data_IF_605358077245
#
_entry.id   IF_605358077245
#
_cell.length_a   1.000
_cell.length_b   1.000
_cell.length_c   1.000
_cell.angle_alpha   90.00
_cell.angle_beta   90.00
_cell.angle_gamma   90.00
#
_symmetry.space_group_name_H-M   'P 1'
#
loop_
_entity.id
_entity.type
_entity.pdbx_description
1 polymer ?
#
# COMPACT_ATOMS: atom_id res chain seq x y z
N UNK A 1 20.92 8.06 15.47
CA UNK A 1 20.30 9.00 14.57
C UNK A 1 19.54 9.61 15.35
N UNK A 2 19.15 10.70 15.49
CA UNK A 2 17.69 11.56 15.85
C UNK A 2 17.46 11.78 14.71
N UNK A 3 15.77 12.00 14.68
CA UNK A 3 14.98 12.23 13.37
C UNK A 3 15.52 13.85 13.22
N UNK A 4 15.86 14.70 14.09
CA UNK A 4 15.89 15.73 13.97
C UNK A 4 17.88 16.22 12.92
N UNK A 5 18.38 15.02 12.72
CA UNK A 5 19.41 15.27 12.13
C UNK A 5 18.89 14.85 10.31
N UNK A 6 17.79 14.82 10.04
CA UNK A 6 17.24 14.45 8.60
C UNK A 6 16.17 16.10 8.59
N UNK A 7 16.05 16.77 9.38
CA UNK A 7 15.39 17.99 9.19
C UNK A 7 16.32 19.22 7.90
N UNK A 8 15.12 20.00 7.26
CA UNK A 8 15.38 20.99 6.82
C UNK A 8 14.29 21.99 6.50
N UNK A 9 14.66 22.91 5.76
CA UNK A 9 13.68 23.90 5.75
C UNK A 9 13.14 23.75 4.00
N UNK A 10 11.68 23.42 4.29
CA UNK A 10 11.45 23.45 2.75
C UNK A 10 9.95 23.95 3.24
N UNK A 11 10.41 25.30 1.60
CA UNK A 11 9.31 26.34 1.68
C UNK A 11 8.47 25.55 1.15
N UNK A 12 6.74 25.92 1.48
CA UNK A 12 5.47 25.14 0.83
C UNK A 12 5.43 25.27 -0.16
N UNK A 13 5.63 26.48 -1.01
CA UNK A 13 5.46 26.84 -2.37
C UNK A 13 6.27 25.67 -3.44
N UNK A 14 6.99 25.26 -2.78
CA UNK A 14 8.74 24.19 -3.34
C UNK A 14 7.65 22.57 -3.46
N UNK A 15 6.67 22.34 -2.81
CA UNK A 15 6.01 21.38 -2.98
C UNK A 15 4.88 21.08 -4.02
N UNK A 16 5.22 20.67 -5.04
CA UNK A 16 4.96 20.60 -6.21
C UNK A 16 3.06 19.63 -6.13
N UNK A 17 1.76 20.37 -6.46
CA UNK A 17 0.71 20.09 -5.95
C UNK A 17 0.27 19.45 -7.53
N UNK A 18 0.51 19.72 -8.42
CA UNK A 18 0.45 18.90 -9.44
C UNK A 18 2.01 18.99 -10.50
N UNK A 19 1.47 17.19 -11.00
CA UNK A 19 2.89 16.90 -11.98
C UNK A 19 3.07 17.84 -12.93
N UNK A 20 4.23 17.81 -13.69
CA UNK A 20 4.52 19.04 -14.59
C UNK A 20 3.92 17.83 -15.74
N UNK A 21 3.56 18.37 -17.00
CA UNK A 21 3.21 17.65 -18.38
C UNK A 21 3.90 18.27 -19.38
N UNK A 22 4.67 17.73 -20.00
CA UNK A 22 5.15 15.90 -20.19
C UNK A 22 5.79 15.90 -19.18
N UNK A 23 5.48 15.23 -18.49
CA UNK A 23 6.54 14.32 -17.02
C UNK A 23 7.83 14.36 -17.25
N UNK A 24 8.67 13.94 -18.29
CA UNK A 24 10.07 13.97 -18.61
C UNK A 24 10.52 15.48 -18.15
N UNK A 25 9.82 16.22 -18.77
CA UNK A 25 10.38 17.69 -18.17
C UNK A 25 10.42 17.87 -17.08
N UNK A 26 10.35 17.03 -16.12
CA UNK A 26 11.05 17.32 -14.59
C UNK A 26 11.95 17.52 -14.44
N UNK A 27 12.79 18.17 -13.39
CA UNK A 27 13.81 18.49 -13.24
C UNK A 27 14.48 17.44 -12.41
N UNK A 28 15.97 16.47 -13.00
CA UNK A 28 16.59 15.81 -12.35
C UNK A 28 17.59 16.10 -11.46
N UNK A 29 18.24 16.22 -10.63
CA UNK A 29 19.25 16.12 -9.37
C UNK A 29 20.12 15.48 -9.71
N UNK A 30 21.27 15.01 -10.17
CA UNK A 30 22.34 14.14 -10.42
C UNK A 30 23.48 14.07 -9.67
N UNK A 31 23.57 13.68 -8.41
CA UNK A 31 24.53 13.64 -6.98
C UNK A 31 25.48 12.41 -7.52
N UNK A 32 26.88 12.54 -7.91
CA UNK A 32 28.09 11.94 -7.63
C UNK A 32 28.86 11.31 -6.39
N UNK A 33 28.26 10.17 -6.17
CA UNK A 33 28.10 9.99 -4.69
C UNK A 33 30.05 9.87 -4.44
N UNK A 34 30.76 9.76 -5.28
CA UNK A 34 32.31 9.49 -5.55
C UNK A 34 32.94 10.84 -5.44
N UNK A 35 32.97 11.74 -5.88
CA UNK A 35 33.12 13.53 -5.89
C UNK A 35 32.22 13.84 -5.14
N UNK A 36 30.83 14.01 -4.57
CA UNK A 36 29.95 15.27 -3.98
C UNK A 36 29.65 15.86 -4.86
N UNK A 37 29.85 16.02 -6.47
CA UNK A 37 29.30 16.53 -7.64
C UNK A 37 28.25 16.71 -7.73
N UNK A 38 27.22 17.69 -7.70
CA UNK A 38 25.91 17.97 -8.07
C UNK A 38 25.79 18.79 -8.95
N UNK A 39 25.20 17.90 -9.86
CA UNK A 39 24.49 18.32 -11.41
C UNK A 39 23.43 18.88 -11.51
N UNK A 40 22.38 19.58 -12.38
CA UNK A 40 21.44 19.59 -12.77
C UNK A 40 20.75 19.33 -14.01
N UNK A 41 19.66 18.89 -14.44
CA UNK A 41 19.47 18.72 -16.15
C UNK A 41 17.56 18.71 -15.92
N UNK A 42 17.31 17.73 -16.60
CA UNK A 42 16.34 17.43 -17.04
C UNK A 42 15.59 15.38 -17.05
N UNK A 43 14.46 15.14 -16.70
CA UNK A 43 14.62 13.91 -16.74
C UNK A 43 14.23 13.38 -18.27
N UNK A 44 14.01 13.70 -18.81
CA UNK A 44 14.72 13.29 -20.23
C UNK A 44 15.94 12.95 -20.59
N UNK A 45 17.04 13.68 -19.93
CA UNK A 45 18.36 12.92 -20.16
C UNK A 45 19.31 12.37 -19.09
N UNK A 46 17.78 11.12 -18.77
CA UNK A 46 18.60 10.16 -17.41
C UNK A 46 18.94 9.04 -18.43
N UNK A 47 18.82 9.21 -19.75
CA UNK A 47 19.33 7.91 -20.44
C UNK A 47 20.89 7.91 -20.57
N UNK A 48 20.95 9.08 -20.55
CA UNK A 48 22.99 10.05 -20.42
C UNK A 48 23.28 9.19 -19.24
N UNK A 49 22.92 8.53 -18.17
CA UNK A 49 23.31 7.98 -16.82
C UNK A 49 23.10 7.04 -17.02
N UNK A 50 23.19 5.94 -18.30
CA UNK A 50 22.84 4.51 -17.70
C UNK A 50 24.18 4.22 -18.71
N UNK A 51 24.19 3.01 -18.42
CA UNK A 51 25.22 2.67 -19.30
C UNK A 51 24.66 1.45 -20.24
N UNK A 52 25.29 0.36 -21.04
CA UNK A 52 25.10 -0.72 -21.36
C UNK A 52 25.48 -1.58 -20.73
N UNK A 53 23.92 -3.01 -20.05
CA UNK A 53 24.22 -3.38 -19.09
C UNK A 53 23.92 -3.69 -17.83
N UNK A 54 23.31 -2.21 -17.73
CA UNK A 54 22.45 -1.88 -16.28
C UNK A 54 21.06 -2.38 -16.25
N UNK A 55 20.38 -2.48 -15.13
CA UNK A 55 19.13 -2.99 -14.73
C UNK A 55 18.29 -1.97 -14.13
N UNK A 56 17.28 -1.33 -15.19
CA UNK A 56 16.27 -0.38 -14.25
C UNK A 56 15.33 -1.31 -14.14
N UNK A 57 15.22 -1.26 -12.59
CA UNK A 57 13.80 -2.19 -11.71
C UNK A 57 12.73 -1.40 -11.50
N UNK A 58 11.69 -1.59 -12.57
CA UNK A 58 10.39 -0.54 -12.46
C UNK A 58 9.37 -1.00 -11.22
N UNK A 59 9.17 -0.26 -10.46
CA UNK A 59 7.57 -1.00 -9.50
C UNK A 59 6.03 -0.70 -10.03
N UNK A 60 6.00 -1.77 -10.55
CA UNK A 60 4.50 -2.01 -11.47
C UNK A 60 3.50 -2.54 -10.06
N UNK A 61 2.76 -1.31 -9.55
CA UNK A 61 2.50 -1.75 -8.07
C UNK A 61 0.72 -1.98 -9.05
N UNK A 62 -0.23 -3.32 -9.14
CA UNK A 62 -1.09 -3.48 -9.07
C UNK A 62 -2.16 -3.52 -7.80
N UNK A 63 -2.71 -2.37 -7.27
CA UNK A 63 -3.57 -2.45 -6.41
C UNK A 63 -4.56 -3.24 -6.54
N UNK A 64 -4.93 -4.42 -6.15
CA UNK A 64 -6.03 -5.02 -5.74
C UNK A 64 -7.52 -4.48 -4.82
N UNK A 65 -7.91 -4.31 -5.09
CA UNK A 65 -9.51 -3.85 -3.88
C UNK A 65 -9.39 -4.58 -2.80
N UNK A 66 -8.76 -4.81 -2.13
CA UNK A 66 -8.21 -5.65 -1.10
C UNK A 66 -9.00 -5.39 0.55
N UNK A 67 -9.42 -4.14 0.16
CA UNK A 67 -10.10 -3.31 1.29
C UNK A 67 -11.91 -3.68 1.38
N UNK A 68 -12.14 -4.81 2.62
CA UNK A 68 -13.73 -4.91 2.45
C UNK A 68 -14.15 -4.46 3.95
N UNK A 69 -15.66 -4.13 3.64
CA UNK A 69 -16.29 -4.57 5.45
C UNK A 69 -17.18 -5.20 5.82
N UNK A 70 -16.60 -6.15 6.81
CA UNK A 70 -17.66 -6.73 7.76
C UNK A 70 -18.20 -6.27 8.94
N UNK A 71 -19.21 -7.37 9.50
CA UNK A 71 -20.08 -7.00 10.64
C UNK A 71 -19.86 -8.48 11.31
N UNK A 72 -19.58 -7.82 12.71
CA UNK A 72 -19.31 -8.34 14.29
C UNK A 72 -20.93 -9.27 13.88
N UNK A 73 -21.11 -10.14 14.97
CA UNK A 73 -22.49 -10.29 15.58
C UNK A 73 -23.02 -9.73 15.97
N UNK A 74 -22.08 -8.85 16.78
CA UNK A 74 -22.85 -8.03 17.61
C UNK A 74 -23.24 -6.49 16.67
N UNK A 75 -23.34 -6.32 15.54
CA UNK A 75 -23.34 -5.45 14.57
C UNK A 75 -22.41 -4.39 14.06
N UNK A 76 -21.64 -4.25 14.98
CA UNK A 76 -20.27 -3.28 14.89
C UNK A 76 -19.70 -3.46 13.44
N UNK A 77 -19.45 -2.37 12.67
CA UNK A 77 -18.61 -2.75 11.43
C UNK A 77 -16.88 -2.90 11.69
N UNK A 78 -16.15 -3.66 11.13
CA UNK A 78 -14.98 -3.93 10.95
C UNK A 78 -14.29 -4.02 9.29
N UNK A 79 -12.96 -2.98 9.17
CA UNK A 79 -12.55 -2.89 8.08
C UNK A 79 -11.59 -4.23 7.94
N UNK A 80 -11.51 -5.25 6.85
CA UNK A 80 -10.41 -5.77 7.12
C UNK A 80 -9.75 -5.67 5.64
N UNK A 81 -8.70 -5.36 5.66
CA UNK A 81 -7.38 -5.34 4.29
C UNK A 81 -6.76 -6.43 4.53
N UNK A 82 -6.98 -7.09 2.97
CA UNK A 82 -6.40 -8.28 2.54
C UNK A 82 -5.12 -7.99 2.22
N UNK A 83 -3.63 -8.48 2.87
CA UNK A 83 -2.39 -8.22 2.55
C UNK A 83 -1.68 -9.37 1.98
N UNK A 84 -1.89 -10.97 2.73
CA UNK A 84 -1.53 -12.09 1.94
C UNK A 84 -1.70 -13.25 2.03
N UNK A 85 -2.26 -14.04 0.82
CA UNK A 85 -3.14 -15.08 0.37
C UNK A 85 -2.58 -16.22 0.88
N UNK A 86 -2.71 -16.58 1.85
CA UNK A 86 -1.98 -18.32 2.12
C UNK A 86 -2.27 -19.43 1.46
N UNK A 87 -3.85 -19.81 1.01
CA UNK A 87 -4.34 -20.63 0.29
C UNK A 87 -5.79 -20.01 -0.35
N UNK A 88 -6.67 -20.69 -0.79
CA UNK A 88 -7.77 -20.12 -1.61
C UNK A 88 -8.48 -19.70 -0.57
N UNK A 89 -8.86 -20.21 0.45
CA UNK A 89 -9.50 -19.38 1.49
C UNK A 89 -9.07 -18.53 2.70
N UNK A 90 -8.01 -18.72 2.81
CA UNK A 90 -7.04 -18.13 3.91
C UNK A 90 -6.01 -17.45 3.94
N UNK A 91 -6.04 -15.96 4.50
CA UNK A 91 -5.55 -14.85 4.30
C UNK A 91 -5.25 -14.11 5.67
N UNK A 92 -4.05 -13.55 5.49
CA UNK A 92 -3.69 -12.85 6.55
C UNK A 92 -4.33 -11.35 5.92
N UNK A 93 -4.98 -10.46 7.16
CA UNK A 93 -5.35 -8.83 6.84
C UNK A 93 -4.83 -8.23 7.68
N UNK A 94 -5.10 -6.96 7.40
CA UNK A 94 -4.85 -5.93 8.74
C UNK A 94 -6.51 -5.47 9.00
N UNK A 95 -6.66 -5.41 9.95
CA UNK A 95 -8.21 -5.15 10.86
C UNK A 95 -7.78 -3.44 10.77
N UNK A 96 -8.95 -2.57 10.22
CA UNK A 96 -9.02 -1.24 10.83
C UNK A 96 -10.02 -1.23 12.19
N UNK A 97 -9.71 -0.53 12.94
CA UNK A 97 -10.13 -0.29 14.55
C UNK A 97 -10.25 -0.62 15.60
N UNK A 98 -11.08 -1.20 16.43
CA UNK A 98 -11.35 -2.11 17.56
C UNK A 98 -11.08 -3.80 17.12
N UNK A 99 -9.97 -4.17 17.95
CA UNK A 99 -9.48 -5.80 17.51
C UNK A 99 -10.65 -6.83 17.49
N UNK A 100 -10.30 -7.38 16.33
CA UNK A 100 -10.80 -8.70 16.52
C UNK A 100 -10.27 -10.08 16.66
N UNK A 101 -10.82 -10.81 18.31
CA UNK A 101 -10.57 -11.71 18.65
C UNK A 101 -10.06 -13.67 17.78
N UNK A 102 -9.70 -14.23 18.06
CA UNK A 102 -9.77 -15.62 17.51
C UNK A 102 -11.11 -15.98 17.93
N UNK A 103 -11.09 -16.86 17.20
CA UNK A 103 -12.58 -17.74 17.57
C UNK A 103 -14.28 -17.36 16.88
N UNK A 104 -13.83 -16.09 16.37
CA UNK A 104 -15.02 -14.73 15.87
C UNK A 104 -15.17 -15.26 14.41
N UNK A 105 -16.57 -15.21 14.04
CA UNK A 105 -17.02 -14.69 12.96
C UNK A 105 -17.65 -13.68 12.55
N UNK A 106 -17.03 -13.46 11.57
CA UNK A 106 -17.24 -12.45 11.24
C UNK A 106 -18.43 -12.48 9.67
N UNK A 107 -19.48 -11.43 9.32
CA UNK A 107 -20.41 -11.54 8.27
C UNK A 107 -20.34 -10.56 7.25
N UNK A 108 -20.34 -10.79 5.52
CA UNK A 108 -20.07 -9.91 5.08
C UNK A 108 -21.68 -9.64 4.51
N UNK A 109 -21.50 -8.68 3.49
CA UNK A 109 -23.45 -8.31 3.01
C UNK A 109 -23.76 -9.60 1.97
N UNK A 110 -22.99 -10.07 1.05
CA UNK A 110 -23.37 -11.10 0.53
C UNK A 110 -23.78 -12.57 1.26
N UNK A 111 -23.52 -12.63 2.27
CA UNK A 111 -23.60 -14.06 2.98
C UNK A 111 -22.13 -14.92 3.81
N UNK A 112 -21.23 -14.06 2.74
CA UNK A 112 -20.13 -14.61 2.68
C UNK A 112 -19.77 -14.70 4.34
N UNK A 113 -18.56 -15.39 4.97
CA UNK A 113 -18.45 -15.27 6.95
C UNK A 113 -16.87 -15.71 6.30
N UNK A 114 -16.36 -14.77 7.78
CA UNK A 114 -14.73 -14.68 7.67
C UNK A 114 -14.85 -15.11 9.27
N UNK A 115 -14.42 -16.17 9.36
CA UNK A 115 -13.30 -16.52 10.54
C UNK A 115 -12.05 -16.28 11.02
N UNK A 116 -11.93 -15.70 12.30
CA UNK A 116 -10.72 -15.27 12.48
C UNK A 116 -9.87 -16.55 13.26
N UNK A 117 -9.48 -16.85 12.88
CA UNK A 117 -8.16 -18.09 12.81
C UNK A 117 -7.13 -18.04 14.29
N UNK A 118 -6.27 -17.30 14.02
CA UNK A 118 -4.75 -17.00 14.84
C UNK A 118 -5.17 -15.36 14.94
N UNK A 119 -4.10 -14.90 15.78
CA UNK A 119 -3.71 -13.54 15.80
C UNK A 119 -2.28 -13.96 15.42
N UNK A 120 -1.56 -12.63 14.78
CA UNK A 120 -0.15 -12.74 14.03
C UNK A 120 0.29 -12.11 15.13
N UNK A 121 0.59 -10.72 14.82
CA UNK A 121 0.57 -9.73 15.42
C UNK A 121 -0.37 -8.59 15.06
N UNK A 122 -0.43 -8.12 17.08
CA UNK A 122 -1.43 -6.79 17.28
C UNK A 122 -3.18 -7.22 16.09
N UNK A 123 -2.75 -6.10 15.42
CA UNK A 123 -3.91 -5.75 14.00
C UNK A 123 -3.80 -7.07 12.76
N UNK A 124 -2.82 -7.70 12.57
CA UNK A 124 -2.55 -8.32 11.57
C UNK A 124 -3.17 -9.75 11.78
N UNK A 125 -4.72 -10.70 11.97
CA UNK A 125 -5.02 -12.09 12.08
C UNK A 125 -5.03 -12.55 10.74
N UNK A 126 -4.94 -13.73 11.52
CA UNK A 126 -4.89 -14.62 9.57
C UNK A 126 -6.79 -15.19 10.19
N UNK A 127 -7.10 -14.98 9.02
CA UNK A 127 -8.43 -15.40 8.65
C UNK A 127 -9.19 -16.46 7.85
N UNK A 128 -10.24 -17.23 7.58
CA UNK A 128 -10.73 -17.67 6.75
C UNK A 128 -11.73 -17.29 6.33
N UNK A 129 -12.01 -17.80 5.20
CA UNK A 129 -13.06 -17.12 4.12
C UNK A 129 -14.11 -18.44 4.04
N UNK A 130 -15.24 -18.07 4.20
CA UNK A 130 -16.27 -19.49 3.53
C UNK A 130 -16.40 -20.15 2.35
N UNK A 131 -15.63 -19.17 1.57
CA UNK A 131 -15.52 -19.73 -0.08
C UNK A 131 -14.70 -18.83 -0.48
N UNK A 132 -13.81 -18.76 -1.39
CA UNK A 132 -12.79 -17.76 -2.31
C UNK A 132 -13.24 -16.49 -2.07
N UNK A 133 -12.54 -15.37 -2.06
CA UNK A 133 -12.93 -14.10 -1.46
C UNK A 133 -13.05 -13.50 -2.85
N UNK A 134 -12.09 -13.91 -3.77
CA UNK A 134 -11.72 -12.56 -4.89
C UNK A 134 -12.82 -12.08 -5.59
N UNK A 135 -13.85 -13.21 -6.01
CA UNK A 135 -15.22 -12.63 -6.57
C UNK A 135 -15.84 -11.90 -6.17
N UNK A 136 -15.65 -11.51 -4.86
CA UNK A 136 -15.96 -10.93 -3.49
C UNK A 136 -15.41 -9.23 -3.82
N UNK A 137 -14.17 -9.28 -3.85
CA UNK A 137 -13.32 -7.97 -3.55
C UNK A 137 -13.51 -7.55 -5.40
N UNK A 138 -13.70 -8.31 -6.15
CA UNK A 138 -14.43 -7.65 -7.80
C UNK A 138 -15.48 -6.91 -7.75
N UNK A 139 -16.49 -7.35 -7.00
CA UNK A 139 -17.59 -6.31 -6.79
C UNK A 139 -17.62 -5.68 -6.20
N UNK A 140 -16.65 -6.20 -4.50
CA UNK A 140 -17.28 -4.69 -3.55
C UNK A 140 -15.74 -4.50 -2.48
N UNK A 141 -14.73 -4.92 -2.82
CA UNK A 141 -13.87 -4.44 -2.98
C UNK A 141 -13.51 -2.75 -3.28
N UNK A 142 -12.45 -2.39 -1.97
CA UNK A 142 -12.35 -0.74 -2.52
C UNK A 142 -10.97 -0.48 -2.81
N UNK A 143 -10.67 0.00 -3.40
CA UNK A 143 -9.30 0.75 -3.42
C UNK A 143 -8.88 1.08 -1.73
N UNK A 144 -7.86 0.63 -1.07
CA UNK A 144 -7.06 1.58 0.05
C UNK A 144 -6.68 3.00 -0.55
N UNK A 145 -7.42 3.73 -0.03
CA UNK A 145 -6.64 5.03 -0.48
C UNK A 145 -5.46 5.42 0.99
N UNK A 146 -4.41 5.43 0.42
CA UNK A 146 -2.58 5.90 1.06
C UNK A 146 -3.62 6.98 2.06
N UNK A 147 -2.81 7.10 3.22
CA UNK A 147 -3.01 7.82 4.48
C UNK A 147 -2.74 9.27 4.38
N UNK A 148 -2.56 9.60 3.19
CA UNK A 148 -1.72 10.97 2.97
C UNK A 148 -2.66 12.02 1.64
N UNK A 149 -3.67 11.53 1.45
CA UNK A 149 -4.83 11.80 0.71
C UNK A 149 -6.02 12.63 1.70
#
# INVERSE_FOLDING_TARGET
MKTSDFDYHLPPDLIAQTPVEPRHASRLLVFHRNSGEIEHTTFWEIGSYLKPGDLLVINQTRVIPARIYARKPTGGQVELLLLHREDETTWEVLVGGKRVTAGKTLHLEDGLTVQVIAQLDGSRPRVRFSEPVEAYLERKGQMPLPPYI
#
